data_IF_970430223921
#
_entry.id   IF_970430223921
#
_cell.length_a   1.000
_cell.length_b   1.000
_cell.length_c   1.000
_cell.angle_alpha   90.00
_cell.angle_beta   90.00
_cell.angle_gamma   90.00
#
_symmetry.space_group_name_H-M   'P 1'
#
loop_
_entity.id
_entity.type
_entity.pdbx_description
1 polymer ?
#
# COMPACT_ATOMS: atom_id res chain seq x y z
N UNK A 1 -2.86 3.10 15.47
CA UNK A 1 -3.18 3.52 13.82
C UNK A 1 -3.00 3.99 13.49
N UNK A 2 -1.46 4.05 12.36
CA UNK A 2 -0.77 4.53 11.52
C UNK A 2 -1.65 4.67 10.08
N UNK A 3 -1.72 6.15 9.57
CA UNK A 3 -2.35 6.11 8.08
C UNK A 3 -1.76 7.16 6.94
N UNK A 4 -2.27 6.75 5.88
CA UNK A 4 -1.28 7.92 4.99
C UNK A 4 -2.77 8.42 3.66
N UNK A 5 -2.87 9.12 3.26
CA UNK A 5 -3.44 9.65 2.12
C UNK A 5 -3.25 10.11 0.90
N UNK A 6 -3.54 9.52 0.08
CA UNK A 6 -2.33 9.39 -1.27
C UNK A 6 -3.54 9.98 -2.72
N UNK A 7 -3.21 10.94 -3.47
CA UNK A 7 -3.57 11.36 -4.18
C UNK A 7 -2.97 11.28 -5.26
N UNK A 8 -3.61 10.29 -6.61
CA UNK A 8 -2.58 10.55 -7.34
C UNK A 8 -3.39 10.36 -9.02
N UNK A 9 -3.08 10.71 -10.17
CA UNK A 9 -3.64 11.01 -11.51
C UNK A 9 -3.07 9.62 -12.22
N UNK A 10 -3.94 9.27 -13.16
CA UNK A 10 -3.25 7.99 -13.63
C UNK A 10 -4.00 7.98 -15.34
N UNK A 11 -3.12 7.59 -16.62
CA UNK A 11 -4.11 8.30 -17.82
C UNK A 11 -4.68 7.13 -17.95
N UNK A 12 -5.59 6.60 -18.44
CA UNK A 12 -6.43 5.91 -19.06
C UNK A 12 -8.22 5.63 -18.79
N UNK A 13 -8.53 4.77 -18.76
CA UNK A 13 -10.12 4.82 -18.77
C UNK A 13 -10.81 3.21 -18.02
N UNK A 14 -9.98 3.25 -16.76
CA UNK A 14 -11.14 2.04 -15.88
C UNK A 14 -12.06 2.79 -15.16
N UNK A 15 -13.05 2.31 -15.00
CA UNK A 15 -14.44 2.37 -14.63
C UNK A 15 -14.22 2.13 -12.94
N UNK A 16 -14.69 2.83 -11.96
CA UNK A 16 -15.18 2.39 -10.64
C UNK A 16 -15.48 0.82 -9.92
N UNK A 17 -15.84 0.42 -11.14
CA UNK A 17 -16.01 -1.30 -10.28
C UNK A 17 -14.65 -1.96 -10.58
N UNK A 18 -14.34 -1.73 -11.57
CA UNK A 18 -12.82 -2.56 -11.69
C UNK A 18 -11.55 -2.44 -10.92
N UNK A 19 -11.52 -0.77 -10.99
CA UNK A 19 -10.69 -0.32 -9.27
C UNK A 19 -11.21 -1.08 -8.51
N UNK A 20 -12.29 -0.70 -7.98
CA UNK A 20 -12.38 -1.40 -6.54
C UNK A 20 -12.51 -3.12 -6.48
N UNK A 21 -12.39 -3.62 -7.83
CA UNK A 21 -12.18 -5.39 -8.41
C UNK A 21 -10.57 -5.01 -7.69
N UNK A 22 -9.81 -4.45 -8.54
CA UNK A 22 -8.27 -4.11 -8.08
C UNK A 22 -7.85 -3.85 -6.84
N UNK A 23 -8.49 -2.85 -6.13
CA UNK A 23 -8.02 -2.99 -4.48
C UNK A 23 -8.18 -3.72 -3.57
N UNK A 24 -9.41 -4.43 -3.67
CA UNK A 24 -9.70 -5.90 -3.02
C UNK A 24 -8.42 -7.08 -3.37
N UNK A 25 -8.17 -7.01 -4.89
CA UNK A 25 -6.79 -7.92 -5.06
C UNK A 25 -5.74 -7.53 -4.40
N UNK A 26 -5.33 -6.35 -4.08
CA UNK A 26 -4.63 -5.61 -3.87
C UNK A 26 -4.24 -6.11 -1.82
N UNK A 27 -5.38 -5.70 -1.43
CA UNK A 27 -5.55 -5.90 -0.09
C UNK A 27 -5.51 -7.12 0.39
N UNK A 28 -5.94 -8.17 -0.68
CA UNK A 28 -5.92 -9.56 -0.01
C UNK A 28 -4.09 -10.12 -0.32
N UNK A 29 -3.35 -9.38 -1.05
CA UNK A 29 -2.03 -9.57 -1.05
C UNK A 29 -1.35 -8.79 -0.18
N UNK A 30 -1.48 -7.33 0.45
CA UNK A 30 -0.74 -6.84 1.47
C UNK A 30 -1.95 -7.17 2.66
N UNK A 31 -2.12 -8.65 3.34
CA UNK A 31 -2.75 -8.48 4.63
C UNK A 31 -2.16 -7.51 5.82
N UNK A 32 -1.35 -6.65 5.76
CA UNK A 32 -0.43 -5.78 6.88
C UNK A 32 -1.15 -4.32 6.82
N UNK A 33 -2.17 -3.97 5.07
CA UNK A 33 -3.43 -2.47 5.68
C UNK A 33 -4.25 -3.12 5.31
N UNK A 34 -4.89 -2.09 5.20
CA UNK A 34 -6.38 -1.56 5.17
C UNK A 34 -6.05 -0.47 3.54
N UNK A 35 -6.89 -0.82 2.84
CA UNK A 35 -7.08 -0.07 1.61
C UNK A 35 -8.29 0.41 1.84
N UNK A 36 -8.55 1.59 1.66
CA UNK A 36 -9.72 2.46 1.28
C UNK A 36 -9.86 3.51 0.01
N UNK A 37 -10.90 3.55 -1.35
CA UNK A 37 -10.87 4.80 -1.92
C UNK A 37 -11.68 5.73 -1.49
N UNK A 38 -11.27 6.46 -0.81
CA UNK A 38 -11.70 7.93 -0.59
C UNK A 38 -12.19 8.73 -1.24
N UNK A 39 -11.92 8.57 -3.15
CA UNK A 39 -12.06 9.34 -3.98
C UNK A 39 -11.86 9.22 -5.03
N UNK A 40 -13.10 9.13 -6.37
CA UNK A 40 -12.35 8.94 -7.50
C UNK A 40 -13.35 9.54 -8.23
N UNK A 41 -12.64 10.69 -9.00
CA UNK A 41 -13.17 11.31 -10.43
C UNK A 41 -12.09 11.12 -11.78
N UNK A 42 -12.67 10.35 -12.41
CA UNK A 42 -12.87 9.81 -14.21
C UNK A 42 -13.27 11.09 -15.08
N UNK A 43 -12.34 11.51 -15.62
CA UNK A 43 -12.12 12.29 -16.99
C UNK A 43 -12.22 11.63 -18.09
N UNK A 44 -11.99 12.07 -19.29
CA UNK A 44 -11.97 11.88 -20.52
C UNK A 44 -11.04 10.62 -20.85
N UNK A 45 -9.95 10.91 -20.55
CA UNK A 45 -8.70 10.59 -20.79
C UNK A 45 -7.85 9.93 -19.18
N UNK A 46 -8.33 9.93 -18.34
CA UNK A 46 -7.54 10.22 -16.94
C UNK A 46 -8.42 9.99 -15.78
N UNK A 47 -7.58 9.26 -15.11
CA UNK A 47 -8.70 9.11 -13.54
C UNK A 47 -7.98 9.77 -12.59
N UNK A 48 -8.27 10.80 -11.51
CA UNK A 48 -7.83 11.11 -10.45
C UNK A 48 -8.33 10.24 -9.52
N UNK A 49 -7.57 9.36 -8.65
CA UNK A 49 -7.59 8.74 -7.51
C UNK A 49 -7.50 9.04 -5.85
N UNK A 50 -8.07 9.10 -5.27
CA UNK A 50 -7.76 9.44 -3.95
C UNK A 50 -7.49 8.10 -3.15
N UNK A 51 -6.55 7.36 -2.57
CA UNK A 51 -6.47 6.31 -1.20
C UNK A 51 -6.03 6.27 -0.21
N UNK A 52 -6.54 5.99 0.69
CA UNK A 52 -6.62 6.06 2.44
C UNK A 52 -5.67 4.34 2.75
N UNK A 53 -4.57 4.53 2.71
CA UNK A 53 -3.36 3.31 3.58
C UNK A 53 -3.35 3.60 5.19
N UNK A 54 -3.86 2.13 5.02
CA UNK A 54 -3.57 2.54 7.15
C UNK A 54 -2.84 0.84 7.82
N UNK A 55 -2.48 0.60 8.12
CA UNK A 55 -1.92 0.02 9.34
C UNK A 55 -2.67 -0.95 10.03
N UNK A 56 -2.96 -2.52 9.50
CA UNK A 56 -4.26 -3.44 9.98
C UNK A 56 -4.13 -3.11 12.28
N UNK A 57 -5.01 -3.77 12.38
CA UNK A 57 -4.83 -3.90 14.02
C UNK A 57 -4.40 -5.77 14.29
N UNK A 58 -2.89 -5.80 13.90
CA UNK A 58 -2.29 -7.28 14.30
C UNK A 58 -1.91 -7.49 15.26
N UNK A 59 -2.31 -6.95 16.51
CA UNK A 59 -1.94 -6.90 17.92
C UNK A 59 -0.55 -7.08 18.39
N UNK A 60 0.21 -6.28 16.82
CA UNK A 60 1.32 -5.87 17.13
C UNK A 60 1.88 -5.16 18.38
N UNK A 61 2.81 -5.56 19.12
CA UNK A 61 3.14 -4.98 20.35
C UNK A 61 4.61 -4.73 20.84
N UNK A 62 5.19 -5.11 19.39
CA UNK A 62 6.32 -4.57 19.83
C UNK A 62 7.24 -5.06 18.21
N UNK A 63 8.71 -4.62 18.23
CA UNK A 63 9.17 -4.53 16.61
C UNK A 63 9.78 -5.76 16.31
N UNK A 64 10.06 -7.05 17.39
CA UNK A 64 10.03 -8.56 16.58
C UNK A 64 8.78 -8.84 16.08
N UNK A 65 7.78 -8.63 16.88
CA UNK A 65 6.32 -9.31 16.12
C UNK A 65 5.80 -8.61 14.84
N UNK A 66 6.40 -6.98 14.67
CA UNK A 66 6.10 -6.44 13.61
C UNK A 66 7.41 -7.33 12.37
N UNK A 67 8.45 -7.40 12.83
CA UNK A 67 9.13 -8.50 11.68
C UNK A 67 8.74 -9.44 11.27
N UNK A 68 8.50 -10.53 11.83
CA UNK A 68 7.63 -11.44 12.27
C UNK A 68 6.29 -12.02 11.58
N UNK A 69 5.68 -10.99 11.34
CA UNK A 69 4.47 -10.18 10.79
C UNK A 69 4.70 -10.05 9.41
N UNK A 70 5.86 -9.06 9.03
CA UNK A 70 6.12 -8.57 7.65
C UNK A 70 6.71 -9.79 6.79
N UNK A 71 7.82 -10.61 7.13
CA UNK A 71 8.42 -11.82 6.72
C UNK A 71 7.15 -13.12 6.49
N UNK A 72 6.36 -12.99 7.17
CA UNK A 72 5.22 -13.61 7.20
C UNK A 72 4.27 -13.23 5.80
N UNK A 73 3.88 -11.98 5.48
CA UNK A 73 3.00 -11.53 4.54
C UNK A 73 3.59 -11.40 3.75
N UNK A 74 4.62 -11.02 3.53
CA UNK A 74 5.61 -10.67 2.15
C UNK A 74 6.72 -11.44 1.99
N UNK A 75 6.46 -12.58 2.51
CA UNK A 75 7.33 -13.79 2.37
C UNK A 75 8.06 -14.03 0.87
N UNK A 76 9.28 -13.92 0.32
CA UNK A 76 9.60 -13.64 -0.86
C UNK A 76 9.53 -12.63 -1.70
N UNK A 77 9.28 -11.71 -1.42
CA UNK A 77 8.57 -10.82 -2.29
C UNK A 77 9.94 -9.58 -2.08
N UNK A 78 9.95 -8.96 -3.29
CA UNK A 78 10.88 -7.49 -3.39
C UNK A 78 10.57 -6.28 -2.30
N UNK A 79 9.09 -6.65 -1.98
CA UNK A 79 8.97 -5.65 -1.03
C UNK A 79 9.21 -5.54 0.22
N UNK A 80 9.61 -6.84 0.45
CA UNK A 80 9.79 -7.28 2.08
C UNK A 80 11.45 -7.04 2.05
N UNK A 81 12.24 -7.12 1.30
CA UNK A 81 13.71 -6.79 1.29
C UNK A 81 13.84 -5.10 0.79
N UNK A 82 13.03 -4.55 0.31
CA UNK A 82 13.00 -3.17 0.56
C UNK A 82 12.50 -2.01 1.60
N UNK A 83 11.18 -3.06 2.52
CA UNK A 83 11.25 -2.77 4.04
C UNK A 83 12.31 -2.82 4.92
N UNK A 84 12.87 -3.67 5.08
CA UNK A 84 13.72 -4.98 5.47
C UNK A 84 15.31 -3.25 5.55
N UNK A 85 15.36 -2.93 4.02
CA UNK A 85 16.74 -2.37 3.77
C UNK A 85 16.60 -1.31 4.71
N UNK A 86 15.32 -0.22 4.28
CA UNK A 86 15.09 1.12 4.91
C UNK A 86 14.77 0.83 6.24
N UNK A 87 14.27 -0.31 6.77
CA UNK A 87 14.94 -0.22 8.37
C UNK A 87 16.14 -0.29 9.22
N UNK A 88 16.95 -0.39 8.42
CA UNK A 88 18.18 -0.78 8.64
C UNK A 88 18.77 0.67 8.36
N UNK A 89 18.41 1.27 7.45
CA UNK A 89 18.82 2.81 7.02
C UNK A 89 18.14 3.51 7.97
N UNK A 90 17.14 3.39 8.70
CA UNK A 90 15.95 4.13 8.76
C UNK A 90 16.53 4.76 10.56
N UNK A 91 17.24 3.84 11.14
CA UNK A 91 17.62 3.75 12.98
C UNK A 91 16.08 4.07 13.45
N UNK A 92 14.98 3.25 13.07
CA UNK A 92 13.75 3.42 13.58
C UNK A 92 13.31 3.40 15.00
N UNK A 93 12.75 4.26 16.19
CA UNK A 93 13.48 4.29 17.58
C UNK A 93 11.38 3.60 17.91
N UNK A 94 10.53 3.18 17.11
CA UNK A 94 8.91 3.49 17.60
C UNK A 94 8.26 2.58 16.34
N UNK A 95 7.61 1.80 16.71
CA UNK A 95 6.62 0.84 16.17
C UNK A 95 6.24 1.90 14.91
N UNK A 96 5.31 3.04 15.19
CA UNK A 96 4.70 4.05 14.39
C UNK A 96 5.79 4.50 13.24
N UNK A 97 7.18 5.01 13.44
CA UNK A 97 8.03 4.99 12.48
C UNK A 97 8.21 3.87 11.44
N UNK A 98 8.33 2.68 11.89
CA UNK A 98 7.98 1.49 11.73
C UNK A 98 7.27 1.31 10.55
N UNK A 99 6.12 1.38 11.08
CA UNK A 99 4.26 1.63 10.22
C UNK A 99 4.87 2.50 9.29
N UNK A 100 5.00 3.45 9.41
CA UNK A 100 5.13 5.40 8.37
C UNK A 100 5.89 4.42 6.99
N UNK A 101 7.29 3.78 7.55
CA UNK A 101 8.02 2.83 6.24
C UNK A 101 7.18 2.03 5.83
N UNK A 102 6.69 0.94 6.18
CA UNK A 102 6.28 -0.24 5.45
C UNK A 102 4.88 0.33 4.78
N UNK A 103 3.88 1.14 5.28
CA UNK A 103 2.71 2.13 4.38
C UNK A 103 3.26 3.04 3.27
N UNK A 104 4.42 3.60 3.45
CA UNK A 104 5.19 4.36 2.66
C UNK A 104 5.62 3.37 1.05
N UNK A 105 6.16 2.46 1.19
CA UNK A 105 6.98 1.40 0.47
C UNK A 105 5.88 0.62 0.00
N UNK A 106 4.60 0.38 0.49
CA UNK A 106 3.75 -0.77 0.36
C UNK A 106 2.85 0.44 -0.76
N UNK A 107 2.52 1.52 -0.72
CA UNK A 107 1.86 2.72 -1.85
C UNK A 107 2.38 3.37 -2.62
N UNK A 108 3.79 2.81 -2.93
CA UNK A 108 4.48 3.19 -4.05
C UNK A 108 4.08 1.75 -4.89
N UNK A 109 4.46 0.74 -4.41
CA UNK A 109 4.34 -0.62 -5.04
C UNK A 109 2.30 -0.64 -5.80
N UNK A 110 1.90 -0.54 -4.66
CA UNK A 110 0.34 -0.06 -4.82
C UNK A 110 -0.18 1.23 -6.20
N UNK A 111 0.48 2.19 -5.93
CA UNK A 111 0.14 2.82 -7.46
C UNK A 111 1.11 2.53 -8.39
N UNK A 112 1.40 1.36 -8.56
CA UNK A 112 2.29 1.54 -9.63
C UNK A 112 1.41 0.27 -10.31
N UNK A 113 1.04 -0.81 -9.34
CA UNK A 113 0.39 -2.24 -10.14
C UNK A 113 -1.24 -1.05 -10.49
N UNK A 114 -1.87 -0.14 -9.64
CA UNK A 114 -2.48 0.28 -10.21
C UNK A 114 -2.68 1.38 -11.36
N UNK A 115 -1.14 1.71 -12.14
CA UNK A 115 -0.81 2.51 -12.86
C UNK A 115 -0.99 1.09 -14.29
N UNK A 116 -0.06 0.52 -13.63
CA UNK A 116 -0.05 -0.80 -14.97
C UNK A 116 -0.91 -1.52 -15.39
N UNK A 117 -2.08 -1.97 -14.31
CA UNK A 117 -3.42 -2.23 -15.29
C UNK A 117 -4.58 -1.10 -15.64
N UNK A 118 -3.85 -0.07 -15.49
CA UNK A 118 -4.71 0.97 -16.47
C UNK A 118 -3.63 1.59 -17.96
N UNK A 119 -2.42 0.91 -17.95
CA UNK A 119 -1.95 0.91 -19.26
C UNK A 119 -2.06 -0.49 -20.13
N UNK A 120 -2.73 -1.25 -19.36
CA UNK A 120 -2.61 -3.09 -20.31
C UNK A 120 -3.83 -2.91 -20.44
N UNK A 121 -4.61 -2.06 -21.11
CA UNK A 121 -6.05 -1.52 -21.74
C UNK A 121 -5.62 -1.03 -22.99
#
# INVERSE_FOLDING_TARGET
MTRTQIKFEVVGSMNLEDLQSLLKSISRRYQLIHLYLADFNQRTNDCEITLVISSQDNNVKNFSDLQDLLRQCLKGTSELDQIEDDFDNQNIKTLQEAWKIIINDLAENIIEWIEEEFEGE
#
